data_IF_376852125363
#
_entry.id   IF_376852125363
#
_cell.length_a   1.000
_cell.length_b   1.000
_cell.length_c   1.000
_cell.angle_alpha   90.00
_cell.angle_beta   90.00
_cell.angle_gamma   90.00
#
_symmetry.space_group_name_H-M   'P 1'
#
loop_
_entity.id
_entity.type
_entity.pdbx_description
1 polymer ?
#
# COMPACT_ATOMS: atom_id res chain seq x y z
N UNK A 1 16.68 -30.62 13.68
CA UNK A 1 15.58 -31.78 13.19
C UNK A 1 14.28 -31.89 13.57
N UNK A 2 14.18 -30.92 12.10
CA UNK A 2 12.46 -30.58 11.48
C UNK A 2 12.32 -30.74 10.29
N UNK A 3 13.32 -31.15 9.30
CA UNK A 3 13.83 -31.40 7.85
C UNK A 3 13.13 -32.70 7.39
N UNK A 4 12.83 -33.91 8.13
CA UNK A 4 12.58 -35.00 7.80
C UNK A 4 10.47 -35.34 7.56
N UNK A 5 9.72 -34.23 7.97
CA UNK A 5 8.37 -34.11 8.07
C UNK A 5 7.88 -33.59 6.96
N UNK A 6 8.45 -33.10 6.06
CA UNK A 6 8.05 -32.34 4.89
C UNK A 6 7.98 -32.98 3.83
N UNK A 7 9.06 -34.76 3.79
CA UNK A 7 9.16 -35.21 2.63
C UNK A 7 8.20 -36.46 2.39
N UNK A 8 7.15 -36.81 3.60
CA UNK A 8 6.28 -37.64 3.24
C UNK A 8 4.69 -37.12 2.85
N UNK A 9 4.63 -35.78 3.18
CA UNK A 9 3.78 -35.41 2.67
C UNK A 9 3.88 -34.82 1.11
N UNK A 10 4.80 -34.79 0.48
CA UNK A 10 4.88 -34.39 -0.84
C UNK A 10 4.67 -35.67 -1.17
N UNK A 11 5.46 -36.84 -0.97
CA UNK A 11 5.26 -38.22 -1.68
C UNK A 11 3.82 -39.23 -2.25
N UNK A 12 3.09 -38.69 -1.24
CA UNK A 12 1.31 -38.95 -1.33
C UNK A 12 0.71 -38.14 -2.09
N UNK A 13 0.96 -36.92 -2.75
CA UNK A 13 0.40 -36.35 -3.69
C UNK A 13 0.69 -36.55 -5.22
N UNK A 14 1.32 -36.93 -5.03
CA UNK A 14 2.77 -37.08 -6.63
C UNK A 14 1.66 -38.56 -7.66
N UNK A 15 1.82 -39.39 -6.88
CA UNK A 15 1.00 -40.42 -7.55
C UNK A 15 -0.34 -40.17 -8.23
N UNK A 16 -1.10 -39.17 -7.84
CA UNK A 16 -2.26 -38.93 -8.74
C UNK A 16 -2.44 -38.32 -10.17
N UNK A 17 -1.29 -37.64 -10.11
CA UNK A 17 -0.81 -36.41 -11.42
C UNK A 17 -0.39 -37.10 -12.47
N UNK A 18 0.05 -38.40 -12.87
CA UNK A 18 0.66 -39.20 -13.40
C UNK A 18 -0.06 -39.67 -14.72
N UNK A 19 -1.41 -39.16 -14.67
CA UNK A 19 -2.33 -39.71 -15.69
C UNK A 19 -3.06 -38.97 -16.64
N UNK A 20 -2.14 -37.84 -16.75
CA UNK A 20 -2.91 -37.07 -17.92
C UNK A 20 -0.81 -36.64 -19.04
N UNK A 21 -1.01 -36.85 -19.81
CA UNK A 21 0.39 -36.78 -20.55
C UNK A 21 0.38 -35.30 -21.17
N UNK A 22 1.42 -34.79 -20.54
CA UNK A 22 2.01 -33.53 -20.97
C UNK A 22 3.19 -33.45 -20.31
N UNK A 23 3.93 -33.28 -20.22
CA UNK A 23 5.50 -33.16 -19.59
C UNK A 23 5.43 -31.29 -19.66
N UNK A 24 4.62 -30.91 -18.58
CA UNK A 24 5.39 -29.37 -17.60
C UNK A 24 6.83 -30.19 -17.03
N UNK A 25 7.78 -28.95 -17.06
CA UNK A 25 8.99 -28.60 -16.56
C UNK A 25 8.65 -28.41 -15.27
N UNK A 26 8.28 -29.28 -13.77
CA UNK A 26 8.13 -28.37 -12.54
C UNK A 26 9.52 -28.00 -11.79
N UNK A 27 10.08 -26.75 -12.58
CA UNK A 27 10.77 -26.03 -11.65
C UNK A 27 10.33 -26.13 -10.15
N UNK A 28 11.77 -26.86 -9.45
CA UNK A 28 11.40 -26.75 -8.01
C UNK A 28 11.30 -25.22 -7.45
N UNK A 29 9.96 -24.73 -7.02
CA UNK A 29 10.66 -23.16 -6.84
C UNK A 29 10.47 -23.63 -4.73
N UNK A 30 11.86 -23.12 -5.01
CA UNK A 30 12.14 -23.34 -3.41
C UNK A 30 12.38 -22.00 -2.59
N UNK A 31 11.40 -21.03 -3.26
CA UNK A 31 11.56 -20.23 -1.99
C UNK A 31 9.69 -19.47 -2.00
N UNK A 32 9.09 -20.42 -1.40
CA UNK A 32 7.41 -20.52 -1.25
C UNK A 32 7.23 -18.76 -0.24
N UNK A 33 7.04 -17.57 -0.93
CA UNK A 33 6.58 -16.95 0.07
C UNK A 33 5.84 -17.53 0.60
N UNK A 34 5.47 -17.48 2.20
CA UNK A 34 4.83 -17.83 2.88
C UNK A 34 3.36 -16.45 2.89
N UNK A 35 2.26 -17.45 2.02
CA UNK A 35 1.24 -16.94 2.03
C UNK A 35 0.20 -17.08 2.89
N UNK A 36 -0.34 -15.81 3.57
CA UNK A 36 -1.19 -15.69 4.80
C UNK A 36 -2.00 -14.66 4.06
N UNK A 37 -3.55 -14.81 4.37
CA UNK A 37 -4.89 -14.45 3.55
C UNK A 37 -5.02 -12.85 4.80
N UNK A 38 -4.10 -12.81 5.56
CA UNK A 38 -4.47 -11.33 6.10
C UNK A 38 -3.56 -10.67 6.76
N UNK A 39 -2.32 -10.63 5.60
CA UNK A 39 -0.91 -10.10 5.68
C UNK A 39 -0.85 -8.73 5.48
N UNK A 40 0.08 -8.68 5.13
CA UNK A 40 1.11 -7.57 4.06
C UNK A 40 0.98 -8.33 3.18
N UNK A 41 1.20 -7.41 1.44
CA UNK A 41 0.99 -6.14 1.83
C UNK A 41 -0.86 -5.77 2.44
N UNK A 42 -0.50 -4.22 3.20
CA UNK A 42 -2.23 -3.61 3.32
C UNK A 42 -2.76 -4.26 1.71
N UNK A 43 -2.75 -3.22 0.46
CA UNK A 43 -3.78 -3.25 -0.79
C UNK A 43 -3.23 -4.11 -1.61
N UNK A 44 -3.79 -4.49 -2.70
CA UNK A 44 -3.37 -5.15 -3.84
C UNK A 44 -3.40 -4.08 -4.50
N UNK A 45 -1.80 -3.91 -4.27
CA UNK A 45 -1.34 -2.64 -6.02
C UNK A 45 0.06 -2.46 -4.96
N UNK A 46 0.98 -1.31 -5.91
CA UNK A 46 2.15 -1.29 -5.49
C UNK A 46 2.06 0.34 -5.07
N UNK A 47 1.90 0.67 -3.68
CA UNK A 47 2.11 1.91 -2.96
C UNK A 47 2.70 1.70 -1.67
N UNK A 48 3.15 2.88 -1.57
CA UNK A 48 4.20 3.46 -0.74
C UNK A 48 4.09 4.60 0.05
N UNK A 49 4.63 5.04 0.75
CA UNK A 49 4.51 6.56 1.70
C UNK A 49 3.19 6.77 2.10
N UNK A 50 2.36 5.52 2.46
CA UNK A 50 1.06 5.66 3.01
C UNK A 50 1.33 6.28 3.71
N UNK A 51 -0.17 7.30 4.06
CA UNK A 51 -0.54 8.18 5.20
C UNK A 51 -2.42 7.24 5.69
N UNK A 52 -2.41 6.49 6.55
CA UNK A 52 -3.52 5.72 7.34
C UNK A 52 -4.22 6.56 8.05
N UNK A 53 -5.86 6.64 8.04
CA UNK A 53 -6.18 7.09 9.14
C UNK A 53 -7.57 7.02 8.80
N UNK A 54 -8.47 7.16 9.92
CA UNK A 54 -10.11 6.65 10.29
C UNK A 54 -10.68 7.93 10.14
N UNK A 55 -11.48 8.18 9.59
CA UNK A 55 -12.14 9.07 9.63
C UNK A 55 -13.91 8.81 9.12
N UNK A 56 -14.64 9.25 10.50
CA UNK A 56 -16.26 8.40 10.54
C UNK A 56 -16.69 7.27 10.06
N UNK A 57 -15.59 6.62 10.88
CA UNK A 57 -15.75 5.03 10.45
C UNK A 57 -15.43 4.23 9.34
N UNK A 58 -14.58 5.13 8.22
CA UNK A 58 -13.90 4.55 7.37
C UNK A 58 -12.57 4.67 7.18
N UNK A 59 -11.48 3.73 7.03
CA UNK A 59 -10.36 3.90 7.00
C UNK A 59 -9.77 4.69 5.52
N UNK A 60 -8.69 5.28 5.36
CA UNK A 60 -8.55 5.80 4.10
C UNK A 60 -7.03 6.07 4.19
N UNK A 61 -6.26 5.47 3.01
CA UNK A 61 -5.13 4.85 2.89
C UNK A 61 -4.59 5.88 1.76
N UNK A 62 -3.94 7.26 1.75
CA UNK A 62 -3.30 7.70 0.78
C UNK A 62 -2.06 7.81 0.64
N UNK A 63 -1.68 7.14 -0.50
CA UNK A 63 -0.32 6.65 -1.11
C UNK A 63 0.25 7.18 -1.70
N UNK A 64 1.30 7.24 -2.23
CA UNK A 64 2.35 7.27 -3.52
C UNK A 64 1.96 6.25 -4.41
N UNK A 65 1.69 6.06 -6.14
CA UNK A 65 1.77 5.06 -6.68
C UNK A 65 3.28 4.86 -7.25
N UNK A 66 3.98 4.11 -7.10
CA UNK A 66 5.06 4.05 -7.51
C UNK A 66 4.83 3.42 -9.17
N UNK A 67 6.29 3.31 -9.90
CA UNK A 67 6.08 3.96 -11.43
C UNK A 67 6.27 2.24 -12.21
N UNK A 68 5.78 1.29 -11.63
CA UNK A 68 5.61 0.25 -12.21
C UNK A 68 6.98 -0.47 -12.44
N UNK A 69 7.97 -0.47 -11.75
CA UNK A 69 9.44 -1.17 -11.77
C UNK A 69 10.13 0.05 -13.16
N UNK A 70 10.07 1.35 -12.93
CA UNK A 70 10.39 2.85 -14.06
C UNK A 70 11.10 3.55 -12.57
N UNK A 71 11.26 3.37 -11.49
CA UNK A 71 11.45 4.05 -10.52
C UNK A 71 10.72 5.42 -9.81
N UNK A 72 10.94 6.19 -9.20
CA UNK A 72 10.67 7.04 -9.08
C UNK A 72 10.11 8.60 -10.42
N UNK A 73 11.05 8.21 -10.66
CA UNK A 73 10.95 8.86 -12.09
C UNK A 73 9.33 9.06 -12.74
N UNK A 74 8.59 7.71 -12.29
CA UNK A 74 7.19 7.96 -13.11
C UNK A 74 6.31 7.47 -12.54
N UNK A 75 6.50 8.06 -11.11
CA UNK A 75 4.91 7.96 -9.98
C UNK A 75 4.00 8.22 -10.98
N UNK A 76 3.28 6.94 -10.59
CA UNK A 76 1.51 7.54 -10.94
C UNK A 76 1.18 8.26 -9.91
N UNK A 77 -0.35 8.31 -10.67
CA UNK A 77 -1.40 9.49 -10.10
C UNK A 77 -1.72 8.90 -8.44
N UNK A 78 -2.33 10.18 -7.74
CA UNK A 78 -1.75 9.95 -6.43
C UNK A 78 -3.40 9.11 -5.70
N UNK A 79 -3.03 8.37 -5.05
CA UNK A 79 -4.41 7.18 -4.89
C UNK A 79 -4.85 7.16 -3.42
N UNK A 80 -6.15 7.30 -3.13
CA UNK A 80 -6.53 7.13 -2.06
C UNK A 80 -7.42 5.53 -2.36
N UNK A 81 -7.50 4.88 -0.97
CA UNK A 81 -7.94 3.10 -0.57
C UNK A 81 -8.76 3.46 0.65
N UNK A 82 -9.86 2.82 0.20
CA UNK A 82 -11.31 2.83 1.41
C UNK A 82 -11.51 1.75 1.55
N UNK A 83 -11.37 1.16 2.91
CA UNK A 83 -12.09 0.09 3.92
C UNK A 83 -12.77 0.54 5.23
N UNK A 84 -13.84 -0.14 5.65
CA UNK A 84 -14.35 -0.42 6.58
C UNK A 84 -14.00 -1.31 7.66
N UNK A 85 -13.24 -1.89 7.35
CA UNK A 85 -12.65 -3.07 8.29
C UNK A 85 -11.25 -4.04 8.45
N UNK A 86 -10.13 -3.12 7.30
CA UNK A 86 -8.91 -2.24 7.45
C UNK A 86 -8.33 -3.98 6.26
N UNK A 87 -9.01 -4.86 6.12
CA UNK A 87 -8.74 -6.05 5.32
C UNK A 87 -9.67 -5.99 3.40
N UNK A 88 -10.65 -5.62 3.54
CA UNK A 88 -11.55 -5.15 2.48
C UNK A 88 -11.43 -3.62 1.87
N UNK A 89 -10.20 -3.81 0.68
CA UNK A 89 -9.79 -2.11 0.47
C UNK A 89 -10.47 -2.20 -1.39
N UNK A 90 -10.97 -1.05 -1.50
CA UNK A 90 -11.22 -0.61 -2.37
C UNK A 90 -10.87 0.92 -3.20
N UNK A 91 -10.42 1.07 -4.21
CA UNK A 91 -10.09 2.35 -4.91
C UNK A 91 -10.73 2.88 -6.27
N UNK A 92 -11.58 3.51 -6.05
CA UNK A 92 -12.89 4.26 -6.99
C UNK A 92 -12.31 5.55 -8.10
N UNK A 93 -11.01 5.42 -8.14
CA UNK A 93 -10.20 6.85 -8.77
C UNK A 93 -8.79 7.69 -7.90
N UNK A 94 -8.69 8.68 -8.34
CA UNK A 94 -7.55 9.33 -7.27
C UNK A 94 -8.26 10.91 -6.57
N UNK A 95 -7.57 10.78 -5.67
CA UNK A 95 -7.74 11.99 -4.00
C UNK A 95 -7.65 13.21 -5.22
N UNK A 96 -6.51 13.80 -6.16
CA UNK A 96 -5.86 14.86 -6.54
C UNK A 96 -6.29 14.67 -8.07
N UNK A 97 -6.53 15.52 -9.08
CA UNK A 97 -6.78 15.48 -10.63
C UNK A 97 -5.50 15.45 -10.75
N UNK A 98 -4.50 14.14 -11.50
CA UNK A 98 -3.14 14.18 -11.90
C UNK A 98 -3.60 14.35 -13.31
N UNK A 99 -2.13 15.40 -13.64
CA UNK A 99 -1.32 15.09 -15.65
C UNK A 99 -0.33 13.91 -15.42
N UNK A 100 -0.56 13.47 -16.50
CA UNK A 100 0.43 12.52 -16.35
C UNK A 100 1.98 12.73 -16.59
N UNK A 101 2.39 13.92 -16.44
CA UNK A 101 3.20 14.55 -16.31
C UNK A 101 4.19 15.06 -15.04
N UNK A 102 3.18 14.61 -13.96
CA UNK A 102 3.44 15.33 -12.61
C UNK A 102 3.97 13.96 -11.89
N UNK A 103 4.88 14.27 -10.80
CA UNK A 103 4.95 12.93 -9.67
C UNK A 103 4.43 13.69 -8.65
N UNK A 104 3.71 12.30 -8.44
CA UNK A 104 2.95 12.96 -6.63
C UNK A 104 3.56 11.59 -5.77
N UNK A 105 4.12 12.22 -5.21
CA UNK A 105 4.39 11.62 -4.05
C UNK A 105 4.20 11.94 -2.47
N UNK A 106 4.19 11.07 -1.28
CA UNK A 106 4.06 11.07 -0.20
C UNK A 106 2.90 12.40 0.66
N UNK A 107 1.85 11.85 0.34
CA UNK A 107 0.88 12.46 0.99
C UNK A 107 0.92 12.64 2.25
N UNK A 108 0.73 13.79 2.84
CA UNK A 108 0.29 14.00 4.52
C UNK A 108 -0.93 13.25 5.06
N UNK A 109 -1.01 13.21 6.51
CA UNK A 109 -1.94 12.67 6.95
C UNK A 109 -3.48 14.08 6.30
N UNK A 110 -4.28 13.24 6.17
CA UNK A 110 -5.60 14.63 6.13
C UNK A 110 -6.11 15.05 7.28
N UNK A 111 -6.05 16.48 7.54
CA UNK A 111 -6.26 16.81 8.64
C UNK A 111 -7.92 17.35 8.29
N UNK A 112 -8.90 17.76 9.19
CA UNK A 112 -9.84 18.18 8.91
C UNK A 112 -9.69 19.94 10.01
N UNK A 113 -9.80 21.15 9.03
CA UNK A 113 -10.04 22.33 9.63
C UNK A 113 -10.71 23.01 8.64
N UNK A 114 -11.35 24.29 9.53
CA UNK A 114 -12.18 25.56 8.74
C UNK A 114 -13.51 24.80 7.84
N UNK A 115 -14.11 23.68 8.28
CA UNK A 115 -15.14 22.88 7.76
C UNK A 115 -14.49 22.49 6.71
N UNK A 116 -13.62 21.77 6.07
CA UNK A 116 -12.75 21.40 5.25
C UNK A 116 -11.88 20.19 5.49
N UNK A 117 -11.60 19.22 4.62
CA UNK A 117 -10.42 19.03 4.84
C UNK A 117 -8.79 18.94 4.27
N UNK A 118 -7.53 19.10 4.59
CA UNK A 118 -6.55 19.49 3.82
C UNK A 118 -5.81 18.41 3.54
N UNK A 119 -4.72 18.20 2.62
CA UNK A 119 -3.66 17.18 2.73
C UNK A 119 -2.33 18.24 1.63
N UNK A 120 -1.31 17.65 1.94
CA UNK A 120 -0.31 18.39 1.82
C UNK A 120 1.06 17.01 0.70
N UNK A 121 0.38 16.75 -0.43
CA UNK A 121 1.23 16.27 -1.33
C UNK A 121 2.48 16.81 -1.59
N UNK A 122 3.44 15.91 -1.57
CA UNK A 122 4.82 16.49 -2.48
C UNK A 122 4.28 16.42 -3.87
N UNK A 123 4.23 17.14 -4.31
CA UNK A 123 4.13 17.17 -6.68
C UNK A 123 5.63 17.71 -7.08
N UNK A 124 6.14 17.01 -7.75
CA UNK A 124 7.53 17.33 -8.13
C UNK A 124 8.43 17.48 -7.28
N UNK A 125 8.36 17.39 -6.46
CA UNK A 125 9.67 17.33 -5.14
C UNK A 125 9.53 18.87 -4.31
N UNK A 126 8.02 19.13 -4.54
CA UNK A 126 7.99 20.24 -3.51
C UNK A 126 6.46 19.83 -2.85
N UNK A 127 6.58 20.53 -1.58
CA UNK A 127 5.23 20.28 -1.00
C UNK A 127 4.12 21.33 -1.69
N UNK A 128 2.45 20.87 -1.84
CA UNK A 128 1.69 21.94 -1.36
C UNK A 128 0.23 21.20 -0.73
N UNK A 129 -0.23 22.93 -0.06
CA UNK A 129 -1.63 22.75 0.66
C UNK A 129 -2.60 22.26 -0.27
N UNK A 130 -3.53 21.57 -0.37
CA UNK A 130 -4.77 20.96 -0.96
C UNK A 130 -5.90 20.88 0.05
N UNK A 131 -7.05 21.36 -0.32
CA UNK A 131 -8.31 21.44 0.17
C UNK A 131 -9.59 20.54 -0.53
N UNK A 132 -10.05 20.09 -0.12
CA UNK A 132 -11.48 19.66 -0.63
C UNK A 132 -12.92 19.25 0.47
N UNK A 133 -13.82 19.23 0.16
CA UNK A 133 -14.84 18.91 0.99
C UNK A 133 -15.17 17.67 1.25
N UNK A 134 -14.83 16.73 0.98
CA UNK A 134 -14.88 15.21 1.53
C UNK A 134 -13.12 14.99 1.83
N UNK A 135 -13.35 13.71 2.37
CA UNK A 135 -12.08 13.38 3.11
C UNK A 135 -11.42 12.42 1.84
N UNK A 136 -12.00 11.69 0.77
CA UNK A 136 -11.63 11.19 -0.70
C UNK A 136 -11.17 12.15 -1.75
N UNK A 137 -10.92 13.66 -1.31
CA UNK A 137 -11.28 14.36 -2.65
C UNK A 137 -12.60 14.61 -3.47
N UNK A 138 -12.94 15.14 -4.60
CA UNK A 138 -11.39 15.57 -5.19
C UNK A 138 -10.36 16.42 -4.51
N UNK A 139 -9.33 17.01 -3.93
CA UNK A 139 -8.77 17.46 -3.73
C UNK A 139 -8.35 19.12 -5.07
N UNK A 140 -8.07 20.10 -4.16
CA UNK A 140 -7.72 21.09 -5.22
C UNK A 140 -6.66 21.71 -4.79
N UNK A 141 -5.86 22.45 -5.32
CA UNK A 141 -4.80 23.91 -4.57
C UNK A 141 -5.61 24.65 -3.46
N UNK A 142 -4.89 24.70 -2.65
CA UNK A 142 -5.74 25.19 -1.25
C UNK A 142 -5.62 27.08 -1.62
N UNK A 143 -4.74 27.30 -2.84
CA UNK A 143 -4.57 28.94 -2.86
C UNK A 143 -5.98 28.95 -4.27
N UNK A 144 -5.80 28.43 -4.42
CA UNK A 144 -7.04 28.51 -5.58
C UNK A 144 -6.30 28.45 -7.15
N UNK A 145 -4.78 28.03 -7.37
CA UNK A 145 -4.19 27.77 -8.55
C UNK A 145 -5.09 26.59 -8.97
N UNK A 146 -4.98 26.69 -10.32
CA UNK A 146 -5.09 25.44 -11.50
C UNK A 146 -4.24 24.56 -12.29
N UNK A 147 -2.96 24.97 -11.61
CA UNK A 147 -1.78 23.86 -11.97
C UNK A 147 -0.67 23.82 -10.84
N UNK A 148 0.40 23.12 -10.96
CA UNK A 148 1.39 23.17 -10.30
C UNK A 148 2.64 23.95 -11.31
N UNK A 149 2.93 25.22 -10.02
CA UNK A 149 4.19 26.18 -10.87
C UNK A 149 5.26 25.84 -10.46
N UNK A 150 6.60 25.91 -11.32
CA UNK A 150 8.20 26.11 -11.01
C UNK A 150 8.51 27.71 -11.13
N UNK A 151 9.15 27.89 -10.31
CA UNK A 151 10.23 27.77 -8.97
C UNK A 151 8.16 28.08 -7.90
N UNK A 152 8.34 27.09 -7.08
CA UNK A 152 7.06 27.45 -6.42
C UNK A 152 7.21 28.39 -5.13
N UNK A 153 6.44 29.72 -5.87
CA UNK A 153 7.02 30.63 -4.71
C UNK A 153 5.38 31.56 -4.02
N UNK A 154 4.46 30.46 -4.98
CA UNK A 154 2.80 30.62 -4.65
C UNK A 154 1.98 30.09 -3.73
N UNK A 155 1.94 28.88 -4.50
CA UNK A 155 1.37 27.23 -4.06
C UNK A 155 2.20 26.80 -3.67
N UNK A 156 3.45 26.67 -2.79
CA UNK A 156 4.39 25.99 -1.58
C UNK A 156 3.80 26.56 -0.53
N UNK A 157 3.51 25.56 0.64
CA UNK A 157 3.65 25.54 1.74
C UNK A 157 4.37 26.39 2.50
N UNK A 158 5.54 26.22 1.72
CA UNK A 158 7.07 27.23 2.71
C UNK A 158 7.58 28.16 1.35
N UNK A 159 7.58 29.21 1.69
CA UNK A 159 8.40 30.28 1.12
C UNK A 159 9.50 30.45 1.81
N UNK A 160 10.32 29.37 1.93
CA UNK A 160 11.60 29.49 2.39
C UNK A 160 12.48 29.47 1.30
N UNK A 161 13.83 30.22 2.10
CA UNK A 161 15.33 29.87 1.13
C UNK A 161 15.60 28.50 0.59
N UNK A 162 15.34 27.56 1.70
CA UNK A 162 15.81 26.23 1.60
C UNK A 162 14.36 25.58 -0.16
N UNK A 163 14.36 25.49 -0.83
CA UNK A 163 12.77 25.21 -1.68
C UNK A 163 12.94 23.55 -1.52
N UNK A 164 13.93 22.45 -1.08
CA UNK A 164 14.06 21.24 -0.58
C UNK A 164 12.98 20.55 0.39
N UNK A 165 11.40 20.96 0.50
CA UNK A 165 10.70 20.92 1.89
C UNK A 165 9.95 19.76 0.92
N UNK A 166 10.12 18.50 1.26
CA UNK A 166 9.27 17.57 0.80
C UNK A 166 8.75 16.53 1.95
N UNK A 167 7.80 15.52 1.76
CA UNK A 167 7.34 14.71 2.85
C UNK A 167 6.84 15.20 3.77
N UNK A 168 5.38 16.12 4.17
CA UNK A 168 5.11 17.07 4.82
C UNK A 168 4.26 16.19 6.02
N UNK A 169 3.71 16.08 7.17
CA UNK A 169 3.14 15.37 8.38
C UNK A 169 2.47 16.95 8.67
N UNK A 170 1.31 16.88 9.27
CA UNK A 170 0.45 18.39 9.65
C UNK A 170 -0.19 17.22 11.17
N UNK A 171 0.00 17.69 11.93
CA UNK A 171 -0.41 17.54 12.94
C UNK A 171 -1.36 18.65 13.77
N UNK A 172 -2.53 18.92 14.43
CA UNK A 172 -3.33 19.36 15.03
C UNK A 172 -3.19 19.27 16.93
N UNK A 173 -2.43 20.22 17.64
CA UNK A 173 -2.40 20.24 18.78
C UNK A 173 -4.19 20.82 19.59
N UNK A 174 -4.16 19.65 20.58
CA UNK A 174 -5.32 20.11 21.31
C UNK A 174 -6.08 21.25 21.78
N UNK A 175 -5.26 22.49 21.67
CA UNK A 175 -5.59 23.75 21.67
C UNK A 175 -5.73 24.29 19.91
N UNK A 176 -5.84 23.27 19.01
CA UNK A 176 -5.88 23.83 17.87
C UNK A 176 -5.12 24.66 17.15
N UNK A 177 -3.93 24.67 17.73
CA UNK A 177 -2.73 25.31 17.10
C UNK A 177 -2.36 23.74 16.06
N UNK A 178 -1.66 24.02 14.85
CA UNK A 178 -1.70 23.27 13.32
C UNK A 178 -0.28 23.28 13.22
N UNK A 179 0.31 22.14 13.47
CA UNK A 179 1.97 21.96 13.04
C UNK A 179 2.11 21.55 11.86
N UNK A 180 3.34 21.51 11.11
CA UNK A 180 4.10 20.92 9.52
C UNK A 180 5.27 20.54 10.04
N UNK A 181 5.19 19.11 9.90
CA UNK A 181 7.07 18.76 9.70
C UNK A 181 7.51 18.12 8.53
N UNK A 182 8.93 18.32 7.89
CA UNK A 182 8.68 18.10 6.76
C UNK A 182 10.54 17.72 6.55
N UNK A 183 11.02 16.97 6.19
CA UNK A 183 12.13 16.73 5.29
C UNK A 183 13.13 16.95 6.18
N UNK A 184 14.26 16.49 6.44
CA UNK A 184 15.28 17.30 7.17
C UNK A 184 14.84 17.49 8.30
N UNK A 185 14.27 17.45 9.07
CA UNK A 185 13.87 17.13 10.54
C UNK A 185 13.64 18.79 10.82
N UNK A 186 12.48 19.56 9.82
CA UNK A 186 11.86 20.81 9.77
C UNK A 186 10.55 20.40 10.63
N UNK A 187 10.29 21.83 11.04
CA UNK A 187 8.84 22.20 11.74
C UNK A 187 8.67 23.24 12.27
N UNK A 188 7.60 23.77 11.84
CA UNK A 188 6.85 25.01 11.84
C UNK A 188 5.52 25.23 12.23
N UNK A 189 4.71 26.36 12.92
CA UNK A 189 3.62 26.44 12.77
C UNK A 189 3.10 26.83 11.59
N UNK A 190 1.45 26.21 11.62
CA UNK A 190 1.15 26.52 10.37
C UNK A 190 -0.01 27.87 10.88
N UNK A 191 -0.38 28.60 10.13
CA UNK A 191 -1.75 29.71 10.50
C UNK A 191 -2.86 29.30 10.42
N UNK A 192 -3.98 29.76 11.02
CA UNK A 192 -5.22 29.84 10.99
C UNK A 192 -5.79 29.04 9.67
N UNK A 193 -5.53 29.46 8.32
CA UNK A 193 -5.70 29.38 7.04
C UNK A 193 -5.45 28.15 6.62
N UNK A 194 -4.45 27.16 7.69
CA UNK A 194 -3.73 25.49 7.08
C UNK A 194 -2.71 25.92 5.75
N UNK A 195 -2.66 26.77 5.24
CA UNK A 195 -1.61 27.29 4.11
C UNK A 195 -0.36 28.11 4.21
N UNK A 196 -0.49 29.08 5.36
CA UNK A 196 0.76 29.73 5.82
C UNK A 196 1.22 29.04 6.70
N UNK A 197 2.28 29.25 6.91
CA UNK A 197 3.62 29.43 8.03
C UNK A 197 3.62 30.41 8.62
N UNK A 198 3.14 30.51 9.88
CA UNK A 198 3.58 31.74 10.69
C UNK A 198 4.30 32.20 11.70
N UNK A 199 5.16 30.71 11.63
CA UNK A 199 6.07 31.47 12.32
C UNK A 199 7.64 31.46 12.11
N UNK A 200 8.74 31.35 12.84
CA UNK A 200 9.77 30.92 12.22
C UNK A 200 10.53 28.97 12.41
N UNK A 201 10.56 28.78 11.05
CA UNK A 201 11.28 27.45 10.94
C UNK A 201 12.16 26.63 12.67
N UNK A 202 11.95 25.91 12.20
CA UNK A 202 12.84 24.99 13.83
C UNK A 202 13.51 23.80 12.74
N UNK A 203 14.39 23.11 13.48
CA UNK A 203 15.11 22.13 13.06
C UNK A 203 15.12 20.97 14.41
N UNK A 204 14.08 20.00 14.33
CA UNK A 204 14.10 19.24 15.33
C UNK A 204 15.29 18.80 15.60
N UNK A 205 16.14 18.52 16.72
CA UNK A 205 17.98 18.05 16.97
C UNK A 205 17.13 16.49 17.49
N UNK A 206 18.40 16.07 16.46
CA UNK A 206 18.02 14.42 17.06
C UNK A 206 19.60 13.92 17.04
N UNK A 207 19.83 12.67 17.89
CA UNK A 207 20.82 12.00 17.88
C UNK A 207 21.85 11.45 16.88
N UNK A 208 20.88 10.84 15.62
CA UNK A 208 21.22 10.88 14.40
C UNK A 208 20.91 11.84 13.59
N UNK A 209 21.96 12.35 12.52
CA UNK A 209 22.27 13.19 11.71
C UNK A 209 22.07 12.52 10.31
N UNK A 210 22.13 11.79 9.86
CA UNK A 210 22.12 11.61 8.56
C UNK A 210 20.85 12.17 8.04
N UNK A 211 20.78 12.10 6.61
CA UNK A 211 19.33 12.55 5.75
C UNK A 211 17.97 11.98 5.70
N UNK A 212 17.16 12.87 6.49
CA UNK A 212 15.90 11.97 6.93
C UNK A 212 15.19 12.96 6.31
N UNK A 213 13.80 12.06 5.44
CA UNK A 213 12.57 12.59 4.67
C UNK A 213 11.53 11.41 6.22
N UNK A 214 10.60 11.66 5.15
CA UNK A 214 9.39 10.85 5.80
C UNK A 214 9.13 11.11 7.10
N UNK A 215 8.51 12.53 7.80
CA UNK A 215 8.43 12.49 9.15
C UNK A 215 6.99 12.08 9.45
N UNK A 216 7.16 11.64 10.92
CA UNK A 216 5.93 10.79 11.51
C UNK A 216 5.73 11.39 12.78
N UNK A 217 4.22 12.22 13.46
CA UNK A 217 4.04 12.81 14.69
C UNK A 217 2.86 12.64 14.90
N UNK A 218 3.17 12.31 16.36
CA UNK A 218 1.94 12.03 17.01
C UNK A 218 2.09 12.70 18.46
N UNK A 219 0.47 12.30 19.12
CA UNK A 219 1.00 12.67 20.50
C UNK A 219 0.16 11.58 21.06
N UNK A 220 0.34 10.85 22.18
CA UNK A 220 0.01 9.64 22.70
C UNK A 220 0.20 10.16 24.44
N UNK A 221 -0.81 10.39 25.37
CA UNK A 221 -1.09 10.55 26.50
C UNK A 221 0.07 11.38 26.72
N UNK A 222 0.08 12.68 26.78
CA UNK A 222 0.77 14.06 26.51
C UNK A 222 1.95 13.67 26.37
N UNK A 223 2.37 13.00 25.87
CA UNK A 223 3.70 12.86 25.04
C UNK A 223 4.10 12.97 23.60
N UNK A 224 4.53 14.25 23.32
CA UNK A 224 4.67 14.11 21.49
C UNK A 224 5.84 13.17 20.87
N UNK A 225 5.41 13.27 20.07
CA UNK A 225 6.51 11.34 19.39
C UNK A 225 6.93 11.80 18.25
N UNK A 226 8.29 12.42 17.72
CA UNK A 226 8.61 12.61 16.22
C UNK A 226 9.12 11.47 15.79
N UNK A 227 8.75 10.90 15.12
CA UNK A 227 9.34 9.88 13.70
C UNK A 227 10.15 10.19 12.78
N UNK A 228 11.58 9.54 12.62
CA UNK A 228 12.27 10.19 11.26
C UNK A 228 12.94 8.91 11.01
N UNK A 229 13.07 9.09 9.53
CA UNK A 229 14.02 8.25 8.64
C UNK A 229 15.73 8.50 8.43
N UNK A 230 16.25 7.39 8.89
CA UNK A 230 17.05 6.80 8.81
C UNK A 230 17.90 5.68 7.54
N UNK A 231 19.25 6.13 7.21
CA UNK A 231 19.61 5.30 6.12
C UNK A 231 18.80 5.23 4.71
N UNK A 232 18.38 4.21 4.00
CA UNK A 232 17.89 4.72 2.61
C UNK A 232 17.56 3.05 2.17
N UNK A 233 17.04 2.99 0.72
CA UNK A 233 16.63 2.00 0.29
C UNK A 233 16.23 0.78 0.99
N UNK A 234 17.09 -0.57 0.65
CA UNK A 234 16.60 -2.19 1.67
C UNK A 234 17.09 -1.57 3.17
N UNK A 235 17.85 -0.47 3.29
CA UNK A 235 18.42 -0.28 4.79
C UNK A 235 17.59 0.80 5.68
N UNK A 236 16.50 1.45 4.72
CA UNK A 236 15.37 1.94 5.70
C UNK A 236 15.57 1.60 6.78
N UNK A 237 15.22 2.61 7.83
CA UNK A 237 15.26 2.86 9.41
C UNK A 237 14.22 3.54 10.01
N UNK A 238 13.67 3.33 10.83
CA UNK A 238 12.82 4.92 12.02
C UNK A 238 13.46 4.63 13.09
N UNK A 239 14.00 6.15 13.37
CA UNK A 239 14.45 6.23 14.87
C UNK A 239 13.43 7.50 15.25
N UNK A 240 13.16 7.84 16.48
CA UNK A 240 12.39 8.61 17.28
C UNK A 240 12.92 9.55 18.32
N UNK A 241 12.18 10.50 18.59
CA UNK A 241 12.72 11.46 19.43
C UNK A 241 11.23 12.08 20.59
N UNK A 242 11.05 11.96 21.73
CA UNK A 242 9.99 12.78 22.09
C UNK A 242 9.92 13.55 23.09
N UNK A 243 8.79 14.19 23.31
CA UNK A 243 8.97 15.67 24.06
C UNK A 243 7.62 15.62 24.94
N UNK A 244 7.88 15.88 26.55
CA UNK A 244 6.39 16.07 26.77
C UNK A 244 6.06 17.35 27.52
N UNK A 245 6.41 18.50 26.47
CA UNK A 245 6.55 19.84 26.58
C UNK A 245 5.41 20.23 25.23
N UNK A 246 6.01 20.12 24.44
CA UNK A 246 5.46 20.69 22.94
C UNK A 246 5.76 20.19 21.11
N UNK A 247 5.28 20.26 20.57
CA UNK A 247 5.41 20.04 19.09
C UNK A 247 6.99 20.29 18.89
N UNK A 248 7.32 21.85 19.04
CA UNK A 248 8.52 22.41 19.19
C UNK A 248 9.70 21.71 19.88
N UNK A 249 9.28 20.94 20.91
CA UNK A 249 10.20 20.46 21.70
C UNK A 249 10.40 21.23 23.22
N UNK A 250 11.23 20.78 24.30
CA UNK A 250 12.58 20.15 23.76
C UNK A 250 12.16 18.87 23.95
N UNK A 251 12.85 18.27 23.22
CA UNK A 251 13.06 16.18 22.94
C UNK A 251 14.16 15.97 23.74
N UNK A 252 13.68 14.79 23.99
CA UNK A 252 14.17 13.81 25.11
C UNK A 252 14.81 12.43 24.11
N UNK A 253 15.84 12.16 24.44
CA UNK A 253 16.42 11.13 23.63
C UNK A 253 16.55 9.62 24.26
N UNK A 254 15.30 9.01 24.11
CA UNK A 254 15.22 7.56 24.23
C UNK A 254 16.81 6.55 24.32
N UNK A 255 17.04 5.97 24.69
CA UNK A 255 18.40 4.85 25.23
C UNK A 255 17.97 4.02 24.04
N UNK A 256 16.73 3.22 23.59
CA UNK A 256 16.59 2.73 22.56
C UNK A 256 15.56 3.18 21.66
N UNK A 257 16.39 4.30 20.51
CA UNK A 257 15.75 5.35 19.89
C UNK A 257 14.85 4.61 18.10
N UNK A 258 15.34 3.58 18.28
CA UNK A 258 15.20 2.92 16.54
C UNK A 258 13.47 2.04 16.83
N UNK A 259 12.69 2.41 16.00
CA UNK A 259 11.40 1.63 16.26
C UNK A 259 11.48 0.90 14.85
N UNK A 260 11.88 1.03 13.88
CA UNK A 260 12.33 -0.06 12.99
C UNK A 260 13.13 -0.05 12.04
N UNK A 261 13.90 -1.41 11.82
CA UNK A 261 14.87 -1.71 10.83
C UNK A 261 14.71 -3.57 9.82
N UNK A 262 15.30 -3.23 9.28
CA UNK A 262 14.94 -3.82 8.35
C UNK A 262 15.04 -5.85 9.08
N UNK A 263 14.27 -6.64 8.89
CA UNK A 263 14.31 -8.01 9.35
C UNK A 263 14.33 -8.87 8.33
N UNK A 264 15.86 -9.62 8.27
CA UNK A 264 16.01 -10.87 7.61
C UNK A 264 15.61 -11.84 7.84
N UNK A 265 14.95 -11.94 8.84
CA UNK A 265 14.33 -13.58 9.50
C UNK A 265 13.46 -13.61 8.72
N UNK A 266 11.86 -12.23 8.82
CA UNK A 266 11.13 -11.97 8.51
C UNK A 266 11.00 -12.02 6.69
N UNK A 267 12.33 -11.23 6.09
CA UNK A 267 12.16 -11.10 4.60
C UNK A 267 11.20 -9.70 4.05
N UNK A 268 11.52 -9.09 5.38
CA UNK A 268 11.02 -7.74 5.60
C UNK A 268 12.42 -6.38 5.27
N UNK A 269 12.25 -5.95 3.79
CA UNK A 269 13.49 -5.03 4.31
C UNK A 269 13.03 -3.57 3.91
N UNK A 270 13.89 -2.94 4.75
CA UNK A 270 13.85 -0.90 4.08
C UNK A 270 12.20 -0.33 5.22
N UNK A 271 12.22 -0.75 6.06
CA UNK A 271 10.79 -0.35 6.47
C UNK A 271 11.04 1.21 6.66
N UNK A 272 10.70 1.74 5.75
CA UNK A 272 10.79 3.74 5.62
C UNK A 272 9.61 3.90 5.85
N UNK A 273 9.60 5.00 5.06
CA UNK A 273 8.74 6.07 4.93
C UNK A 273 7.16 5.81 5.06
N UNK A 274 6.19 6.19 5.96
CA UNK A 274 4.70 5.96 6.36
C UNK A 274 3.93 6.28 7.33
N UNK A 275 3.33 6.02 8.03
CA UNK A 275 2.51 6.78 9.03
C UNK A 275 2.74 6.15 10.58
N UNK A 276 1.98 6.76 11.60
CA UNK A 276 1.55 6.29 12.54
C UNK A 276 0.22 6.77 12.77
N UNK A 277 -0.76 5.33 12.91
CA UNK A 277 -2.69 5.91 13.39
C UNK A 277 -3.08 4.71 14.18
N UNK A 278 -3.61 5.68 14.88
CA UNK A 278 -4.67 4.82 16.08
C UNK A 278 -6.45 4.58 15.39
N UNK A 279 -6.64 3.95 16.44
CA UNK A 279 -7.97 3.37 16.32
C UNK A 279 -8.66 3.99 17.31
N UNK A 280 -9.56 2.99 18.10
CA UNK A 280 -10.46 3.57 19.47
C UNK A 280 -9.43 2.74 20.72
N UNK A 281 -9.20 3.61 21.42
CA UNK A 281 -8.20 3.62 22.95
C UNK A 281 -6.75 3.39 22.61
N UNK A 282 -6.18 2.60 22.90
CA UNK A 282 -4.53 2.96 22.93
C UNK A 282 -3.63 1.47 21.95
N UNK A 283 -4.93 1.93 21.26
CA UNK A 283 -4.13 0.58 20.15
C UNK A 283 -3.46 1.39 18.94
N UNK A 284 -2.53 1.30 18.92
CA UNK A 284 -1.48 2.12 17.85
C UNK A 284 -0.89 1.40 16.48
N UNK A 285 -0.96 1.99 15.22
CA UNK A 285 -0.58 0.97 14.86
C UNK A 285 0.85 1.61 13.58
N UNK A 286 1.66 1.06 13.07
CA UNK A 286 2.99 1.81 12.34
C UNK A 286 2.67 0.92 11.03
N UNK A 287 2.32 1.94 9.86
CA UNK A 287 2.35 1.61 8.41
C UNK A 287 3.49 2.00 8.07
N UNK A 288 4.26 1.46 7.64
CA UNK A 288 5.59 2.04 6.39
C UNK A 288 5.64 0.98 5.13
N UNK A 289 6.26 1.57 4.20
CA UNK A 289 7.04 0.85 3.11
C UNK A 289 7.55 -0.25 3.29
N UNK A 290 7.80 -1.30 2.37
CA UNK A 290 8.77 -2.40 2.76
C UNK A 290 9.23 -2.10 1.09
N UNK A 291 10.90 -2.16 1.38
CA UNK A 291 11.34 -1.87 0.33
C UNK A 291 12.52 -3.14 -0.30
N UNK A 292 11.27 -3.67 -1.32
CA UNK A 292 11.53 -5.15 -1.32
C UNK A 292 12.17 -5.19 -2.94
N UNK A 293 11.71 -4.63 -3.91
CA UNK A 293 12.09 -4.85 -5.25
C UNK A 293 11.76 -3.58 -5.93
N UNK A 294 13.61 -3.79 -6.53
CA UNK A 294 14.28 -2.35 -7.14
C UNK A 294 13.67 -0.99 -6.46
N UNK A 295 14.05 -0.49 -5.49
CA UNK A 295 13.80 0.72 -5.26
C UNK A 295 12.15 1.37 -5.55
N UNK A 296 11.42 0.62 -6.44
CA UNK A 296 10.90 1.56 -6.82
C UNK A 296 9.12 0.42 -7.08
N UNK A 297 9.23 -0.66 -7.33
CA UNK A 297 7.86 -2.07 -6.56
C UNK A 297 7.66 -2.06 -5.08
N UNK A 298 7.54 -0.64 -4.38
CA UNK A 298 7.16 -0.57 -3.05
C UNK A 298 6.09 -1.15 -2.53
N UNK A 299 5.77 -1.80 -1.88
CA UNK A 299 4.41 -2.05 -1.14
C UNK A 299 4.28 -1.53 0.78
N UNK A 300 3.38 -0.94 0.58
CA UNK A 300 2.67 -0.46 2.45
C UNK A 300 2.27 -1.99 3.40
N UNK A 301 3.16 -1.83 4.60
CA UNK A 301 3.16 -3.14 5.25
C UNK A 301 2.59 -2.32 6.83
N UNK A 302 1.43 -2.81 7.61
CA UNK A 302 1.31 -2.47 8.60
C UNK A 302 1.70 -3.56 9.91
N UNK A 303 2.32 -2.93 10.77
CA UNK A 303 2.15 -3.69 11.72
C UNK A 303 2.36 -3.33 13.44
N UNK A 304 1.67 -3.61 14.93
CA UNK A 304 1.64 -3.32 15.83
C UNK A 304 2.24 -1.91 16.21
N UNK A 305 2.49 -0.93 17.28
CA UNK A 305 3.10 -0.36 17.80
C UNK A 305 2.65 -0.01 18.96
N UNK A 306 3.46 -0.50 20.01
CA UNK A 306 3.49 -1.30 21.22
C UNK A 306 4.32 -0.35 22.07
N UNK A 307 4.16 0.32 23.23
CA UNK A 307 4.91 1.20 24.42
C UNK A 307 5.37 0.82 25.53
N UNK A 308 6.21 1.03 25.81
CA UNK A 308 6.10 0.47 27.43
C UNK A 308 5.93 1.34 28.46
N UNK A 309 5.80 1.26 29.78
CA UNK A 309 4.82 1.89 30.58
C UNK A 309 5.67 3.63 30.94
N UNK A 310 6.75 3.84 30.63
CA UNK A 310 7.49 5.10 30.59
C UNK A 310 7.18 5.90 29.25
N UNK A 311 6.28 5.66 28.45
CA UNK A 311 6.07 6.12 26.69
C UNK A 311 7.06 5.56 25.86
N UNK A 312 7.86 5.21 26.37
CA UNK A 312 9.00 4.71 25.26
C UNK A 312 8.32 3.68 24.49
N UNK A 313 8.70 4.09 23.04
CA UNK A 313 8.46 3.20 22.16
C UNK A 313 9.24 1.88 22.07
N UNK A 314 8.19 0.63 21.81
CA UNK A 314 8.94 -0.75 21.96
C UNK A 314 9.78 -1.04 20.74
N UNK A 315 10.42 -1.28 19.61
CA UNK A 315 11.10 -2.03 18.49
C UNK A 315 9.78 -2.41 18.15
N UNK A 316 9.62 -2.00 16.81
CA UNK A 316 8.30 -2.55 15.85
C UNK A 316 8.97 -4.21 15.76
N UNK A 317 7.75 -4.96 16.17
CA UNK A 317 7.77 -6.55 15.42
C UNK A 317 7.54 -6.67 13.76
N UNK A 318 8.57 -6.59 13.16
CA UNK A 318 7.82 -6.42 11.43
C UNK A 318 7.49 -8.01 11.18
N UNK A 319 6.34 -8.16 10.23
CA UNK A 319 6.07 -9.74 9.83
C UNK A 319 5.16 -9.34 8.86
N UNK A 320 5.16 -10.69 7.67
CA UNK A 320 4.49 -10.30 6.68
C UNK A 320 2.55 -11.01 7.02
N UNK A 321 2.49 -11.09 8.61
CA UNK A 321 1.11 -11.58 9.17
C UNK A 321 0.25 -10.26 8.92
N UNK A 322 1.06 -8.83 9.36
CA UNK A 322 0.10 -7.98 9.02
C UNK A 322 -0.44 -7.93 10.57
N UNK A 323 -1.84 -7.08 10.35
CA UNK A 323 -2.97 -6.87 12.12
C UNK A 323 -3.79 -7.07 11.64
N UNK A 324 -4.75 -7.50 10.19
CA UNK A 324 -5.83 -8.08 10.22
C UNK A 324 -7.08 -7.33 10.24
N UNK A 325 -8.18 -7.98 10.70
CA UNK A 325 -9.50 -6.70 10.33
C UNK A 325 -9.18 -6.07 12.12
N UNK A 326 -9.47 -4.43 11.45
CA UNK A 326 -9.53 -3.58 12.82
C UNK A 326 -11.01 -3.41 13.12
N UNK A 327 -11.88 -3.98 12.53
CA UNK A 327 -13.10 -4.09 12.76
C UNK A 327 -14.09 -4.82 12.12
N UNK A 328 -15.40 -5.46 13.22
CA UNK A 328 -15.69 -6.81 12.28
C UNK A 328 -17.04 -6.19 11.22
N UNK A 329 -16.89 -6.52 10.10
CA UNK A 329 -17.93 -6.13 9.18
C UNK A 329 -18.53 -7.36 8.53
N UNK A 330 -19.66 -7.50 8.74
CA UNK A 330 -20.65 -9.02 7.93
C UNK A 330 -20.20 -8.69 6.55
N UNK A 331 -19.56 -9.56 6.66
CA UNK A 331 -18.67 -10.54 5.38
C UNK A 331 -19.50 -11.45 4.45
N UNK A 332 -19.34 -11.82 3.42
CA UNK A 332 -19.66 -12.66 2.63
C UNK A 332 -19.05 -13.74 2.79
N UNK A 333 -19.81 -14.85 2.22
CA UNK A 333 -18.71 -16.13 2.97
C UNK A 333 -17.94 -16.35 1.30
N UNK A 334 -16.81 -16.44 1.03
CA UNK A 334 -15.53 -16.37 0.41
C UNK A 334 -16.03 -18.13 -0.26
N UNK A 335 -16.18 -18.30 -1.58
CA UNK A 335 -15.78 -19.57 -2.19
C UNK A 335 -14.26 -19.70 -2.87
N UNK A 336 -13.63 -20.53 -2.33
CA UNK A 336 -12.28 -21.25 -2.77
C UNK A 336 -12.32 -21.76 -3.93
N UNK A 337 -11.20 -21.35 -4.74
CA UNK A 337 -10.95 -21.85 -6.18
C UNK A 337 -10.30 -23.51 -5.53
N UNK A 338 -10.79 -24.64 -6.11
CA UNK A 338 -9.83 -25.64 -6.02
C UNK A 338 -8.77 -25.78 -6.63
N UNK A 339 -8.60 -25.01 -8.05
CA UNK A 339 -7.44 -24.82 -9.27
C UNK A 339 -7.75 -23.28 -9.60
N UNK A 340 -6.52 -23.21 -10.08
CA UNK A 340 -6.83 -21.85 -10.73
C UNK A 340 -5.76 -21.92 -11.77
N UNK A 341 -6.10 -21.89 -13.02
CA UNK A 341 -5.17 -21.81 -14.33
C UNK A 341 -5.15 -20.82 -15.27
N UNK A 342 -4.57 -20.51 -16.13
CA UNK A 342 -4.77 -19.45 -17.19
C UNK A 342 -3.51 -19.70 -18.57
N UNK A 343 -4.43 -18.72 -19.51
CA UNK A 343 -3.80 -18.86 -21.05
C UNK A 343 -2.49 -18.89 -20.92
N UNK A 344 -1.51 -18.14 -19.92
CA UNK A 344 -0.32 -17.70 -19.91
C UNK A 344 0.23 -17.52 -19.00
N UNK A 345 1.47 -17.63 -18.30
CA UNK A 345 1.93 -16.98 -17.07
C UNK A 345 3.93 -16.52 -18.04
N UNK A 346 3.87 -14.69 -17.33
CA UNK A 346 4.78 -14.58 -17.28
C UNK A 346 5.77 -15.13 -16.71
N UNK A 347 7.16 -14.33 -17.79
CA UNK A 347 8.33 -15.37 -17.42
C UNK A 347 8.52 -14.83 -15.89
N UNK A 348 9.62 -16.15 -14.62
CA UNK A 348 9.63 -14.86 -13.24
C UNK A 348 10.90 -14.09 -13.75
N UNK A 349 10.74 -12.74 -12.48
CA UNK A 349 11.24 -11.49 -12.73
C UNK A 349 12.73 -11.23 -11.79
N UNK A 350 13.82 -11.81 -12.01
CA UNK A 350 14.64 -11.47 -11.06
C UNK A 350 15.01 -9.75 -10.12
N UNK A 351 14.79 -10.11 -8.82
CA UNK A 351 14.65 -8.39 -7.78
C UNK A 351 16.38 -8.06 -7.21
N UNK A 352 17.33 -7.37 -8.48
CA UNK A 352 18.56 -6.63 -8.32
C UNK A 352 17.64 -5.72 -7.19
N UNK A 353 18.87 -6.15 -5.98
CA UNK A 353 18.57 -5.08 -4.70
C UNK A 353 19.60 -3.85 -4.87
N UNK A 354 19.58 -2.74 -4.73
CA UNK A 354 20.10 -1.48 -5.27
C UNK A 354 21.32 -1.54 -4.36
N UNK A 355 21.68 -1.33 -2.73
CA UNK A 355 22.25 -1.65 -1.59
C UNK A 355 22.86 -2.71 -1.24
N UNK A 356 22.17 -3.89 -0.96
CA UNK A 356 21.76 -5.15 -0.06
C UNK A 356 21.60 -6.47 -0.98
N UNK A 357 22.80 -7.12 -1.06
CA UNK A 357 22.89 -8.27 -1.47
C UNK A 357 21.93 -9.44 -0.91
N UNK A 358 21.44 -9.20 0.25
CA UNK A 358 20.67 -10.65 1.36
C UNK A 358 19.19 -9.92 0.55
N UNK A 359 18.81 -8.60 0.10
CA UNK A 359 17.83 -8.52 -0.22
C UNK A 359 17.29 -9.16 -1.65
N UNK A 360 18.40 -10.08 -2.35
CA UNK A 360 17.81 -10.79 -4.08
C UNK A 360 16.79 -11.48 -3.46
N UNK A 361 15.95 -11.68 -4.74
CA UNK A 361 14.81 -12.19 -4.57
C UNK A 361 14.36 -12.37 -5.90
N UNK A 362 13.59 -13.46 -6.37
CA UNK A 362 12.92 -13.98 -7.56
C UNK A 362 11.27 -13.74 -7.32
N UNK A 363 10.73 -12.94 -8.31
CA UNK A 363 8.72 -13.01 -8.32
C UNK A 363 8.74 -13.43 -9.34
N UNK A 364 7.64 -14.48 -8.87
CA UNK A 364 6.89 -15.22 -9.89
C UNK A 364 5.06 -14.67 -9.89
N UNK A 365 4.69 -15.19 -10.83
CA UNK A 365 3.18 -14.72 -11.02
C UNK A 365 2.46 -15.70 -11.75
N UNK A 366 2.56 -16.97 -10.98
CA UNK A 366 1.78 -18.04 -11.27
C UNK A 366 0.02 -17.97 -11.24
N UNK A 367 -0.58 -18.10 -11.67
CA UNK A 367 -2.23 -18.42 -11.67
C UNK A 367 -3.06 -18.69 -10.34
N UNK A 368 -2.13 -19.04 -9.73
CA UNK A 368 -2.74 -19.17 -7.61
C UNK A 368 -2.53 -18.38 -7.08
N UNK A 369 -1.50 -17.32 -7.55
CA UNK A 369 -1.17 -15.94 -6.90
C UNK A 369 -2.56 -14.77 -7.20
N UNK A 370 -3.61 -15.36 -7.85
CA UNK A 370 -4.50 -14.72 -8.59
C UNK A 370 -5.72 -14.96 -7.33
N UNK A 371 -5.96 -15.93 -6.40
CA UNK A 371 -6.88 -16.35 -5.13
C UNK A 371 -5.98 -17.16 -4.45
N UNK A 372 -4.90 -16.43 -3.54
CA UNK A 372 -4.49 -16.94 -2.46
C UNK A 372 -4.49 -16.22 -1.53
N UNK A 373 -5.46 -14.98 -1.24
CA UNK A 373 -5.73 -14.60 -0.59
C UNK A 373 -4.62 -13.44 0.11
N UNK A 374 -3.88 -13.32 -0.84
CA UNK A 374 -2.37 -12.46 -0.28
C UNK A 374 -2.06 -11.27 -1.21
N UNK A 375 -2.49 -10.11 -1.10
CA UNK A 375 -1.89 -9.08 -1.56
C UNK A 375 -0.75 -8.48 -2.13
N UNK A 376 0.11 -8.89 -1.49
CA UNK A 376 1.85 -9.33 -1.89
C UNK A 376 1.93 -10.21 -3.40
N UNK A 377 1.10 -10.86 -3.57
CA UNK A 377 1.47 -11.96 -5.09
C UNK A 377 0.23 -11.80 -6.18
N UNK A 378 0.71 -12.10 -7.41
CA UNK A 378 -0.16 -11.59 -8.48
C UNK A 378 0.03 -12.66 -9.37
N UNK A 379 -0.96 -12.67 -10.61
CA UNK A 379 -0.61 -13.72 -11.69
C UNK A 379 -0.45 -12.60 -12.44
N UNK A 380 0.25 -12.64 -13.46
CA UNK A 380 0.42 -12.01 -14.63
C UNK A 380 0.43 -12.67 -16.26
N UNK A 381 -0.34 -12.69 -17.40
CA UNK A 381 -0.23 -13.52 -18.48
C UNK A 381 1.29 -12.84 -19.23
N UNK A 382 2.06 -14.44 -19.89
CA UNK A 382 2.51 -13.67 -20.41
C UNK A 382 2.88 -12.46 -21.65
N UNK A 383 3.57 -11.80 -22.18
CA UNK A 383 4.17 -10.94 -22.89
C UNK A 383 3.76 -11.50 -24.49
N UNK A 384 3.44 -10.85 -25.22
CA UNK A 384 2.34 -11.26 -26.24
C UNK A 384 1.53 -12.41 -26.18
N UNK A 385 0.83 -12.78 -25.35
CA UNK A 385 -0.21 -13.70 -25.26
C UNK A 385 -1.51 -12.64 -26.00
N UNK A 386 -1.75 -13.19 -26.81
CA UNK A 386 -3.27 -12.58 -27.47
C UNK A 386 -5.01 -12.53 -27.20
N UNK A 387 -4.61 -14.10 -26.36
CA UNK A 387 -5.98 -14.28 -25.53
C UNK A 387 -5.59 -14.17 -24.19
N UNK A 388 -5.96 -13.10 -23.24
CA UNK A 388 -5.58 -13.37 -21.95
C UNK A 388 -6.48 -13.57 -21.02
N UNK A 389 -6.71 -14.86 -20.49
CA UNK A 389 -7.90 -15.43 -19.38
C UNK A 389 -7.08 -16.03 -18.37
N UNK A 390 -7.73 -16.27 -17.40
CA UNK A 390 -7.44 -16.81 -16.02
C UNK A 390 -8.95 -17.44 -15.51
N UNK A 391 -8.91 -18.95 -15.22
CA UNK A 391 -9.86 -20.03 -14.98
C UNK A 391 -10.05 -20.05 -13.69
N UNK A 392 -11.12 -20.00 -12.60
CA UNK A 392 -11.36 -20.76 -11.31
C UNK A 392 -11.78 -22.13 -11.94
N UNK A 393 -11.66 -22.96 -10.79
CA UNK A 393 -12.34 -23.84 -10.86
C UNK A 393 -12.67 -24.49 -9.69
N UNK A 394 -13.91 -24.48 -9.34
CA UNK A 394 -14.61 -23.94 -7.97
C UNK A 394 -15.05 -25.64 -7.27
N UNK A 395 -14.57 -26.68 -8.03
CA UNK A 395 -14.75 -28.47 -7.65
C UNK A 395 -15.39 -28.49 -7.75
N UNK A 396 -16.73 -27.60 -7.98
CA UNK A 396 -17.96 -28.44 -7.93
C UNK A 396 -18.99 -26.99 -8.72
N UNK A 397 -20.49 -27.51 -9.19
CA UNK A 397 -21.36 -26.36 -9.05
C UNK A 397 -21.85 -25.74 -7.90
N UNK A 398 -21.42 -24.51 -7.96
CA UNK A 398 -22.09 -22.92 -7.06
C UNK A 398 -22.51 -22.21 -8.11
N UNK A 399 -23.69 -21.73 -6.39
CA UNK A 399 -24.20 -20.56 -7.11
C UNK A 399 -23.24 -19.57 -6.78
N UNK A 400 -22.92 -18.50 -7.44
CA UNK A 400 -22.14 -17.03 -7.54
C UNK A 400 -22.99 -16.10 -6.84
N UNK A 401 -22.88 -15.28 -6.13
CA UNK A 401 -23.22 -14.05 -5.83
C UNK A 401 -22.33 -13.03 -6.45
N UNK A 402 -21.17 -13.07 -6.22
CA UNK A 402 -20.42 -11.56 -6.61
C UNK A 402 -19.41 -12.28 -6.56
N UNK A 403 -18.59 -11.72 -7.63
CA UNK A 403 -16.83 -11.95 -8.07
C UNK A 403 -16.21 -10.32 -7.72
N UNK A 404 -15.19 -10.27 -7.54
CA UNK A 404 -14.30 -8.76 -7.22
C UNK A 404 -12.89 -9.45 -7.13
N UNK A 405 -12.87 -8.82 -8.64
CA UNK A 405 -11.39 -9.00 -9.30
C UNK A 405 -10.88 -7.59 -9.11
N UNK A 406 -9.39 -7.79 -8.23
CA UNK A 406 -8.20 -6.72 -8.18
C UNK A 406 -7.64 -6.93 -9.37
N UNK A 407 -7.71 -6.30 -10.43
CA UNK A 407 -5.97 -6.08 -11.65
C UNK A 407 -5.10 -5.38 -11.29
N UNK A 408 -3.83 -5.33 -11.91
CA UNK A 408 -2.66 -4.99 -11.41
C UNK A 408 -2.81 -3.48 -12.19
N UNK A 409 -2.31 -2.67 -11.70
CA UNK A 409 -2.21 -1.26 -11.95
C UNK A 409 -3.57 -0.31 -12.27
N UNK A 410 -4.63 -0.37 -11.16
CA UNK A 410 -5.98 0.05 -11.27
C UNK A 410 -6.02 1.37 -12.03
N UNK A 411 -5.10 2.44 -12.05
CA UNK A 411 -5.18 3.35 -12.20
C UNK A 411 -4.82 3.65 -13.93
N UNK A 412 -4.60 2.44 -14.52
CA UNK A 412 -4.58 2.26 -15.78
C UNK A 412 -5.86 2.11 -16.69
N UNK A 413 -7.01 1.50 -16.12
CA UNK A 413 -8.31 1.22 -16.10
C UNK A 413 -8.06 -0.37 -16.79
N UNK A 414 -9.36 -1.10 -17.12
CA UNK A 414 -9.27 -2.61 -17.50
C UNK A 414 -10.74 -3.00 -17.96
N UNK A 415 -10.73 -3.74 -19.02
CA UNK A 415 -11.67 -3.75 -19.58
C UNK A 415 -11.54 -5.57 -19.71
N UNK A 416 -13.36 -6.39 -19.08
CA UNK A 416 -12.88 -7.42 -19.37
C UNK A 416 -13.80 -8.64 -19.66
N UNK A 417 -14.05 -9.55 -19.91
CA UNK A 417 -15.20 -10.04 -19.34
C UNK A 417 -15.35 -11.35 -18.88
N UNK A 418 -16.90 -11.37 -18.15
CA UNK A 418 -16.60 -12.61 -17.05
C UNK A 418 -17.27 -13.33 -17.32
N UNK A 419 -16.64 -14.67 -17.63
CA UNK A 419 -17.85 -16.06 -18.19
C UNK A 419 -17.62 -17.16 -17.32
N UNK A 420 -18.63 -17.84 -17.18
CA UNK A 420 -19.23 -19.07 -16.39
C UNK A 420 -19.20 -20.34 -17.10
N UNK A 421 -19.13 -21.59 -16.53
CA UNK A 421 -19.12 -22.66 -17.01
C UNK A 421 -19.92 -23.92 -16.29
N UNK A 422 -20.16 -24.57 -17.10
CA UNK A 422 -21.21 -26.75 -15.71
C UNK A 422 -19.45 -27.24 -15.90
N UNK A 423 -19.07 -27.18 -17.24
CA UNK A 423 -18.30 -28.30 -18.09
C UNK A 423 -17.15 -28.11 -18.52
N UNK A 424 -16.39 -26.63 -17.91
CA UNK A 424 -15.04 -25.90 -18.36
C UNK A 424 -14.91 -26.24 -20.37
N UNK A 425 -15.95 -26.50 -20.94
CA UNK A 425 -16.21 -26.43 -22.40
C UNK A 425 -17.09 -25.41 -22.93
N UNK A 426 -18.37 -25.39 -22.52
CA UNK A 426 -19.37 -24.13 -22.52
C UNK A 426 -19.42 -23.48 -21.92
N UNK A 427 -18.87 -22.21 -22.81
CA UNK A 427 -18.95 -20.78 -21.82
C UNK A 427 -20.02 -19.96 -21.86
N UNK A 428 -20.77 -18.72 -21.51
CA UNK A 428 -21.31 -17.90 -21.15
C UNK A 428 -20.98 -16.60 -20.90
N UNK A 429 -21.03 -15.76 -20.79
CA UNK A 429 -21.18 -14.17 -20.44
C UNK A 429 -21.93 -13.96 -19.69
N UNK A 430 -21.05 -13.45 -18.43
CA UNK A 430 -21.85 -13.81 -16.59
C UNK A 430 -21.92 -12.33 -15.83
N UNK A 431 -21.37 -11.41 -16.74
CA UNK A 431 -20.45 -10.33 -15.81
C UNK A 431 -19.26 -9.59 -17.05
N UNK A 432 -18.36 -8.66 -16.74
CA UNK A 432 -17.80 -7.57 -16.96
C UNK A 432 -18.14 -6.77 -18.03
N UNK A 433 -17.32 -5.65 -18.46
CA UNK A 433 -17.77 -4.59 -19.23
C UNK A 433 -16.79 -4.47 -20.25
N UNK A 434 -16.95 -3.37 -21.40
CA UNK A 434 -16.09 -3.27 -22.54
C UNK A 434 -15.79 -2.26 -22.59
N UNK A 435 -15.98 -0.98 -21.51
CA UNK A 435 -15.53 0.36 -21.31
C UNK A 435 -14.40 0.13 -20.84
N UNK A 436 -13.33 0.97 -20.69
CA UNK A 436 -12.12 1.10 -19.53
C UNK A 436 -13.03 1.56 -18.41
N UNK A 437 -12.31 0.92 -16.98
CA UNK A 437 -13.06 1.47 -16.09
C UNK A 437 -11.75 1.46 -14.62
N UNK A 438 -11.49 2.73 -14.27
CA UNK A 438 -10.27 2.71 -13.29
C UNK A 438 -11.03 2.59 -11.87
N UNK A 439 -10.72 1.55 -11.28
CA UNK A 439 -11.77 0.96 -10.22
C UNK A 439 -11.08 -0.04 -9.52
N UNK A 440 -10.71 -0.10 -8.45
CA UNK A 440 -10.42 -1.75 -8.07
C UNK A 440 -11.32 -1.83 -6.76
N UNK A 441 -11.29 -2.59 -6.21
CA UNK A 441 -12.22 -4.39 -6.90
C UNK A 441 -12.87 -4.04 -8.46
N UNK A 442 -13.24 -4.55 -9.34
CA UNK A 442 -14.13 -4.69 -10.44
C UNK A 442 -15.67 -6.07 -9.91
N UNK A 443 -16.41 -5.43 -9.67
CA UNK A 443 -17.55 -5.71 -8.71
C UNK A 443 -18.40 -6.51 -9.85
N UNK A 444 -18.94 -7.79 -9.85
CA UNK A 444 -20.07 -8.61 -10.93
C UNK A 444 -20.81 -9.47 -10.01
N UNK A 445 -21.49 -9.28 -10.23
CA UNK A 445 -23.15 -10.14 -9.64
C UNK A 445 -23.46 -11.45 -11.11
N UNK A 446 -22.37 -12.02 -10.59
CA UNK A 446 -23.25 -13.20 -12.27
C UNK A 446 -24.46 -13.49 -11.45
N UNK A 447 -25.32 -14.13 -12.26
CA UNK A 447 -26.01 -14.62 -12.56
C UNK A 447 -26.52 -16.17 -12.89
N UNK A 448 -26.29 -17.06 -11.93
CA UNK A 448 -26.30 -18.34 -12.35
C UNK A 448 -25.73 -19.42 -11.40
N UNK A 449 -25.21 -20.88 -11.74
CA UNK A 449 -25.01 -21.69 -10.94
C UNK A 449 -23.64 -22.38 -11.76
N UNK A 450 -22.46 -22.13 -11.61
CA UNK A 450 -21.39 -22.34 -12.40
C UNK A 450 -20.02 -23.41 -11.57
N UNK A 451 -19.05 -24.36 -11.95
CA UNK A 451 -18.09 -24.93 -11.50
C UNK A 451 -17.26 -24.06 -11.96
N UNK A 452 -17.15 -23.48 -13.43
CA UNK A 452 -16.08 -23.15 -13.81
C UNK A 452 -16.41 -21.28 -13.82
N UNK A 453 -15.05 -19.83 -13.52
CA UNK A 453 -15.51 -18.80 -14.31
C UNK A 453 -14.25 -18.76 -14.78
N UNK A 454 -14.13 -18.00 -15.44
CA UNK A 454 -12.58 -17.57 -16.48
C UNK A 454 -13.11 -15.77 -16.59
N UNK A 455 -12.41 -14.96 -16.71
CA UNK A 455 -12.23 -13.65 -16.53
C UNK A 455 -11.44 -13.65 -17.92
N UNK A 456 -11.69 -12.88 -18.82
CA UNK A 456 -10.76 -12.23 -19.88
C UNK A 456 -10.84 -11.15 -20.32
N UNK A 457 -8.92 -10.94 -20.30
CA UNK A 457 -8.86 -9.19 -19.96
C UNK A 457 -8.95 -9.27 -21.61
N UNK A 458 -9.51 -7.50 -21.90
CA UNK A 458 -9.39 -7.30 -23.34
C UNK A 458 -8.32 -6.02 -23.23
N UNK A 459 -8.92 -5.43 -22.35
CA UNK A 459 -8.17 -3.83 -22.30
C UNK A 459 -7.60 -4.01 -21.21
N UNK A 460 -6.29 -2.92 -21.14
CA UNK A 460 -5.18 -2.84 -19.58
C UNK A 460 -4.55 -3.73 -19.25
N UNK A 461 -3.82 -4.07 -18.43
CA UNK A 461 -2.85 -4.98 -17.69
C UNK A 461 -3.25 -6.09 -17.62
N UNK A 462 -2.75 -7.06 -18.25
CA UNK A 462 -3.10 -8.47 -17.90
C UNK A 462 -2.50 -9.43 -16.58
N UNK A 463 -2.86 -8.64 -15.68
CA UNK A 463 -2.84 -9.40 -14.55
C UNK A 463 -3.64 -9.14 -13.22
N UNK A 464 -3.67 -9.83 -12.59
CA UNK A 464 -4.60 -9.66 -11.30
C UNK A 464 -3.81 -9.93 -10.19
N UNK A 465 -4.52 -9.48 -9.22
CA UNK A 465 -3.74 -9.21 -7.61
C UNK A 465 -4.23 -10.54 -7.08
N UNK A 466 -5.71 -10.33 -6.52
CA UNK A 466 -6.64 -10.71 -6.30
C UNK A 466 -7.77 -11.53 -7.11
N UNK A 467 -8.81 -12.41 -6.85
CA UNK A 467 -10.10 -12.69 -7.38
C UNK A 467 -10.86 -13.48 -6.31
N UNK A 468 -11.77 -12.87 -5.88
CA UNK A 468 -12.59 -13.11 -4.31
C UNK A 468 -13.69 -13.38 -5.00
N UNK A 469 -14.29 -14.88 -4.77
CA UNK A 469 -15.74 -15.43 -5.61
C UNK A 469 -16.37 -15.73 -4.40
N UNK A 470 -18.04 -14.97 -4.39
CA UNK A 470 -18.69 -15.22 -3.21
C UNK A 470 -20.26 -15.79 -3.17
#
# INVERSE_FOLDING_TARGET
MHIIYYDSIMKMKWKRIMALGQAFSVVAIMDAQVVNPFGNALVPDMIADASIQEIDGMFYCYATTDGYGRGLETSGPPVVWKSRDFVHWSFDGTYFPSAATEKYWAPSKVVQANGKYYIYPTVNGYMYPAVADHPEGPFKLARGEDRFYKPYTASTLLQTKDPGGIDAEVFIDDDGQAYVFWGRRHVAKLAKDMITVDSVVHVISTPRKEYSEGPIFFKRKGIYYYLYTIGGDEKYQYAYVMSKVSPLGPYEYPEQDIVSTTDYEQGVFGPGHGCVFNTDGDHYYFAYLEFGRRSTNRQTYVNRLEFNEDGTIRPVKLSLDGVGALRKVKGRKEIKADTVYASSTAAPMFIKPMKDEACRRTEYFVPAFAADGANGSRWMAAEGDKDKWLVADLGRIRKIRCSEIYFVRPTAGHAYQLEGSVDGTTWRKCGGHDDLRVQSPHVDEPKGKYRFLRVRIKEGIAGIWEWNIY
#
